data_IF_585331206187
#
_entry.id   IF_585331206187
#
_cell.length_a   1.000
_cell.length_b   1.000
_cell.length_c   1.000
_cell.angle_alpha   90.00
_cell.angle_beta   90.00
_cell.angle_gamma   90.00
#
_symmetry.space_group_name_H-M   'P 1'
#
loop_
_entity.id
_entity.type
_entity.pdbx_description
1 polymer ?
#
# COMPACT_ATOMS: atom_id res chain seq x y z
N UNK A 1 9.94 -11.72 -8.31
CA UNK A 1 11.60 -12.03 -8.62
C UNK A 1 11.51 -11.04 -10.13
N UNK A 2 12.62 -10.64 -10.40
CA UNK A 2 13.51 -9.93 -11.87
C UNK A 2 13.49 -8.45 -11.78
N UNK A 3 13.17 -7.77 -10.35
CA UNK A 3 13.58 -6.40 -10.26
C UNK A 3 12.73 -5.62 -11.03
N UNK A 4 13.40 -4.67 -11.52
CA UNK A 4 12.60 -3.64 -12.30
C UNK A 4 11.29 -3.85 -13.53
N UNK A 5 12.07 -5.27 -13.82
CA UNK A 5 11.05 -5.61 -15.31
C UNK A 5 10.56 -7.28 -14.84
N UNK A 6 9.94 -7.21 -13.70
CA UNK A 6 9.75 -8.58 -13.34
C UNK A 6 9.02 -8.81 -12.76
N UNK A 7 8.00 -9.89 -12.10
CA UNK A 7 6.76 -10.61 -11.64
C UNK A 7 6.64 -10.15 -10.40
N UNK A 8 6.22 -10.26 -10.00
CA UNK A 8 5.58 -10.38 -7.98
C UNK A 8 4.20 -11.23 -7.86
N UNK A 9 4.34 -12.20 -6.86
CA UNK A 9 3.28 -13.32 -6.93
C UNK A 9 3.69 -14.02 -5.20
N UNK A 10 2.29 -14.52 -4.94
CA UNK A 10 2.49 -15.24 -3.67
C UNK A 10 2.95 -16.16 -3.80
N UNK A 11 3.09 -17.42 -3.09
CA UNK A 11 3.72 -18.67 -2.71
C UNK A 11 2.73 -19.54 -3.04
N UNK A 12 1.19 -19.59 -3.26
CA UNK A 12 0.33 -20.04 -3.96
C UNK A 12 -0.43 -19.64 -4.64
N UNK A 13 0.35 -18.70 -5.56
CA UNK A 13 -0.17 -18.01 -7.11
C UNK A 13 -1.61 -17.90 -6.64
N UNK A 14 -1.84 -17.32 -5.47
CA UNK A 14 -3.48 -16.58 -5.45
C UNK A 14 -3.48 -14.99 -5.85
N UNK A 15 -1.99 -14.29 -6.02
CA UNK A 15 -1.82 -13.35 -6.81
C UNK A 15 -1.01 -13.49 -7.36
N UNK A 16 -0.57 -12.62 -8.75
CA UNK A 16 0.87 -12.63 -9.85
C UNK A 16 0.41 -11.38 -10.88
N UNK A 17 1.32 -10.46 -10.40
CA UNK A 17 1.51 -9.29 -11.31
C UNK A 17 2.84 -9.24 -11.91
N UNK A 18 2.81 -8.81 -13.45
CA UNK A 18 4.01 -8.19 -13.77
C UNK A 18 4.29 -6.77 -13.35
N UNK A 19 5.56 -6.38 -12.57
CA UNK A 19 6.32 -5.36 -11.91
C UNK A 19 7.24 -4.40 -13.22
N UNK A 20 7.13 -3.35 -13.33
CA UNK A 20 7.46 -2.20 -14.05
C UNK A 20 8.53 -1.19 -13.31
N UNK A 21 9.30 -0.46 -13.71
CA UNK A 21 10.10 0.53 -12.57
C UNK A 21 9.15 1.53 -12.21
N UNK A 22 9.36 2.15 -11.26
CA UNK A 22 8.69 3.71 -10.86
C UNK A 22 8.56 4.07 -11.85
N UNK A 23 7.38 5.55 -12.02
CA UNK A 23 7.63 6.06 -13.29
C UNK A 23 7.08 5.85 -14.46
N UNK A 24 7.21 4.31 -14.78
CA UNK A 24 6.87 3.62 -16.08
C UNK A 24 5.45 3.72 -15.98
N UNK A 25 4.63 3.88 -16.97
CA UNK A 25 2.97 3.77 -17.32
C UNK A 25 2.99 2.94 -18.16
N UNK A 26 2.42 1.45 -17.79
CA UNK A 26 3.05 0.44 -18.69
C UNK A 26 1.23 -0.37 -18.24
N UNK A 27 0.51 -0.71 -19.53
CA UNK A 27 -1.06 -1.72 -19.01
C UNK A 27 -0.52 -2.92 -18.27
N UNK A 28 -1.62 -3.32 -17.65
CA UNK A 28 -1.03 -4.58 -16.59
C UNK A 28 0.15 -4.63 -15.88
N UNK A 29 0.47 -3.69 -15.44
CA UNK A 29 1.93 -3.64 -14.71
C UNK A 29 1.41 -2.70 -13.21
N UNK A 30 2.05 -3.02 -12.19
CA UNK A 30 2.48 -2.38 -10.97
C UNK A 30 3.90 -1.96 -10.83
N UNK A 31 3.92 -1.44 -9.21
CA UNK A 31 5.37 -1.17 -9.41
C UNK A 31 5.58 -1.36 -7.37
N UNK A 32 6.46 -1.45 -6.68
CA UNK A 32 7.06 -2.25 -5.48
C UNK A 32 5.94 -0.87 -4.51
N UNK A 33 6.15 -0.30 -4.72
CA UNK A 33 5.63 1.05 -3.85
C UNK A 33 3.98 0.83 -3.54
N UNK A 34 3.45 0.68 -4.83
CA UNK A 34 2.12 0.81 -5.34
C UNK A 34 1.54 -0.90 -4.50
N UNK A 35 2.45 -1.56 -4.70
CA UNK A 35 2.02 -3.08 -3.98
C UNK A 35 2.23 -2.62 -2.44
N UNK A 36 3.40 -1.89 -1.89
CA UNK A 36 3.52 -1.62 -0.52
C UNK A 36 2.22 -0.89 0.02
N UNK A 37 1.71 0.04 -0.76
CA UNK A 37 1.00 1.06 -0.57
C UNK A 37 -0.54 0.73 -0.19
N UNK A 38 -0.99 -0.21 -1.07
CA UNK A 38 -2.04 -1.52 -1.29
C UNK A 38 -2.03 -2.13 0.10
N UNK A 39 -1.22 -2.88 0.38
CA UNK A 39 -0.91 -3.53 1.77
C UNK A 39 -1.16 -3.25 2.84
N UNK A 40 -0.20 -2.04 3.05
CA UNK A 40 0.19 -0.98 4.33
C UNK A 40 -1.54 -0.16 4.66
N UNK A 41 -2.28 0.02 3.49
CA UNK A 41 -3.66 1.03 3.40
C UNK A 41 -4.13 -0.26 4.05
N UNK A 42 -4.95 -1.48 3.42
CA UNK A 42 -5.53 -2.37 3.77
C UNK A 42 -5.38 -2.78 5.06
N UNK A 43 -4.11 -3.29 5.66
CA UNK A 43 -3.71 -3.71 6.93
C UNK A 43 -3.79 -2.68 7.77
N UNK A 44 -3.65 -0.97 8.14
CA UNK A 44 -3.88 -0.31 8.97
C UNK A 44 -5.85 -0.13 8.89
N UNK A 45 -6.55 -0.08 7.83
CA UNK A 45 -7.71 -0.35 7.79
C UNK A 45 -8.37 -1.06 8.64
N UNK A 46 -7.90 -2.01 8.52
CA UNK A 46 -8.83 -3.39 9.60
C UNK A 46 -8.01 -2.92 10.95
N UNK A 47 -6.99 -2.54 11.13
CA UNK A 47 -6.81 -2.53 12.48
C UNK A 47 -7.50 -1.15 12.88
N UNK A 48 -7.33 -0.35 12.44
CA UNK A 48 -8.07 1.05 12.63
C UNK A 48 -9.89 0.26 13.31
N UNK A 49 -10.28 -0.45 12.01
CA UNK A 49 -12.04 -0.81 12.09
C UNK A 49 -11.73 -1.30 13.47
N UNK A 50 -10.96 -2.37 14.12
CA UNK A 50 -10.90 -3.33 15.29
C UNK A 50 -10.90 -2.52 16.91
N UNK A 51 -9.99 -1.28 16.08
CA UNK A 51 -9.73 -0.12 17.80
C UNK A 51 -11.86 0.53 17.63
N UNK A 52 -11.96 0.78 16.60
CA UNK A 52 -13.17 1.89 16.39
C UNK A 52 -14.35 0.81 17.15
N UNK A 53 -14.18 -0.60 17.00
CA UNK A 53 -15.68 -1.64 17.59
C UNK A 53 -14.88 -2.04 18.42
N UNK A 54 -13.87 -1.88 19.72
CA UNK A 54 -13.61 -1.67 20.71
C UNK A 54 -13.94 -0.50 21.71
N UNK A 55 -13.61 0.24 20.75
CA UNK A 55 -14.01 2.15 21.54
C UNK A 55 -15.70 2.37 21.21
N UNK A 56 -16.74 1.71 20.45
CA UNK A 56 -18.13 1.80 20.09
C UNK A 56 -18.00 3.08 19.43
N UNK A 57 -16.75 2.91 18.47
CA UNK A 57 -17.09 4.29 17.69
C UNK A 57 -17.50 3.92 16.30
N UNK A 58 -18.85 4.00 16.14
CA UNK A 58 -19.80 3.97 14.36
C UNK A 58 -19.19 4.21 13.08
N UNK A 59 -19.05 4.29 12.33
CA UNK A 59 -19.30 4.65 10.86
C UNK A 59 -17.91 3.42 10.30
N UNK A 60 -17.71 4.01 8.70
CA UNK A 60 -16.61 3.20 8.20
C UNK A 60 -15.74 3.87 7.94
N UNK A 61 -14.23 2.99 8.28
CA UNK A 61 -13.18 3.55 8.15
C UNK A 61 -12.44 3.61 6.74
N UNK A 62 -11.84 4.36 6.32
CA UNK A 62 -11.08 4.32 4.98
C UNK A 62 -9.63 4.50 5.04
N UNK A 63 -8.57 4.59 4.88
CA UNK A 63 -7.55 4.76 4.47
C UNK A 63 -6.53 4.23 3.20
N UNK A 64 -6.02 5.65 3.09
CA UNK A 64 -5.27 5.41 1.84
C UNK A 64 -3.71 5.36 2.47
N UNK A 65 -3.12 4.91 1.91
CA UNK A 65 -1.28 4.91 1.72
C UNK A 65 -1.19 5.73 0.73
N UNK A 66 0.02 6.47 0.86
CA UNK A 66 0.92 7.34 -0.58
C UNK A 66 2.00 7.00 -0.05
N UNK A 67 2.65 5.96 -0.82
CA UNK A 67 4.69 5.72 -0.41
C UNK A 67 5.19 6.00 -1.54
N UNK A 68 6.32 6.59 -0.93
CA UNK A 68 7.57 7.42 -1.93
C UNK A 68 8.74 6.76 -1.77
N UNK A 69 9.51 6.16 -2.92
CA UNK A 69 11.09 6.03 -2.63
C UNK A 69 11.92 7.39 -2.63
N UNK A 70 12.74 7.40 -1.95
CA UNK A 70 13.41 8.82 -1.20
C UNK A 70 14.65 8.58 -2.21
N UNK A 71 15.74 9.01 -2.56
CA UNK A 71 17.11 8.52 -2.86
C UNK A 71 18.08 10.39 -2.01
N UNK A 72 18.87 9.36 -1.28
CA UNK A 72 20.03 10.33 -0.46
C UNK A 72 20.88 10.03 -0.67
N UNK A 73 22.15 10.48 -0.24
CA UNK A 73 23.71 10.51 -0.59
C UNK A 73 23.72 8.76 -0.22
N UNK A 74 23.45 8.42 0.62
CA UNK A 74 23.82 7.07 0.78
C UNK A 74 22.82 6.07 0.77
N UNK A 75 21.84 6.35 -0.01
CA UNK A 75 21.10 5.08 -0.98
C UNK A 75 19.78 5.54 -0.76
N UNK A 76 18.99 4.69 -0.95
CA UNK A 76 17.29 4.60 -0.76
C UNK A 76 16.31 4.37 0.22
N UNK A 77 15.54 5.27 0.73
CA UNK A 77 14.79 4.92 1.82
C UNK A 77 13.23 5.13 1.13
N UNK A 78 12.26 4.67 2.16
CA UNK A 78 10.80 4.40 1.81
C UNK A 78 10.46 5.18 2.33
N UNK A 79 9.13 6.20 2.72
CA UNK A 79 8.12 6.55 3.21
C UNK A 79 6.79 6.60 2.86
N UNK A 80 6.25 6.46 3.94
CA UNK A 80 4.77 6.51 3.61
C UNK A 80 3.83 7.06 4.31
N UNK A 81 2.67 8.02 3.74
CA UNK A 81 2.02 9.00 4.58
C UNK A 81 0.54 8.30 4.46
N UNK A 82 -0.52 8.17 5.55
CA UNK A 82 -1.76 7.78 5.62
C UNK A 82 -2.24 8.82 5.78
N UNK A 83 -3.30 8.56 4.99
CA UNK A 83 -4.60 9.63 4.95
C UNK A 83 -5.78 9.19 5.00
N UNK A 84 -6.18 9.23 6.50
CA UNK A 84 -7.63 8.52 7.22
C UNK A 84 -8.71 8.85 7.12
N UNK A 85 -9.99 8.50 7.34
CA UNK A 85 -11.04 8.94 7.20
C UNK A 85 -11.78 7.96 7.81
N UNK A 86 -12.52 8.86 8.40
CA UNK A 86 -13.61 7.82 9.16
C UNK A 86 -15.09 8.57 9.12
N UNK A 87 -15.79 8.09 8.37
CA UNK A 87 -17.49 8.47 7.96
C UNK A 87 -17.92 8.79 9.26
N UNK A 88 -18.90 9.99 9.77
CA UNK A 88 -19.82 10.53 11.34
C UNK A 88 -18.72 10.60 12.38
N UNK A 89 -17.53 10.52 12.12
CA UNK A 89 -16.75 11.22 13.75
C UNK A 89 -15.76 12.23 12.59
N UNK A 90 -16.23 13.72 12.85
CA UNK A 90 -16.00 14.91 12.93
C UNK A 90 -14.68 15.31 14.03
#
# INVERSE_FOLDING_TARGET
>A
TGGRAGEVHSPDKSFSYAVASPGVKKENTTNPEQLFAAAYSACFNGALELVMDQEKVEGKSTVTARVSLFQGEDGFSVGAELEVHIDGVD
#
